data_IF_744458284281
#
_entry.id   IF_744458284281
#
_cell.length_a   1.000
_cell.length_b   1.000
_cell.length_c   1.000
_cell.angle_alpha   90.00
_cell.angle_beta   90.00
_cell.angle_gamma   90.00
#
_symmetry.space_group_name_H-M   'P 1'
#
loop_
_entity.id
_entity.type
_entity.pdbx_description
1 polymer ?
#
# COMPACT_ATOMS: atom_id res chain seq x y z
N UNK A 1 -5.86 6.01 -24.83
CA UNK A 1 -4.55 4.95 -24.62
C UNK A 1 -4.76 5.31 -22.89
N UNK A 2 -5.18 4.39 -22.43
CA UNK A 2 -5.62 4.41 -20.92
C UNK A 2 -3.56 4.10 -20.40
N UNK A 3 -3.35 5.26 -19.86
CA UNK A 3 -1.87 5.56 -19.20
C UNK A 3 -2.11 5.02 -17.36
N UNK A 4 -2.28 3.19 -17.92
CA UNK A 4 -2.81 2.94 -16.10
C UNK A 4 -0.99 2.49 -16.09
N UNK A 5 -0.55 3.33 -14.73
CA UNK A 5 0.84 3.44 -13.90
C UNK A 5 0.67 2.31 -13.03
N UNK A 6 1.79 1.83 -13.22
CA UNK A 6 1.62 0.60 -12.25
C UNK A 6 1.74 1.45 -10.67
N UNK A 7 1.37 0.57 -9.37
CA UNK A 7 1.21 0.78 -8.33
C UNK A 7 1.91 0.20 -7.58
N UNK A 8 2.49 0.59 -6.38
CA UNK A 8 3.34 -0.49 -5.08
C UNK A 8 2.23 -0.97 -4.64
N UNK A 9 2.92 -1.93 -4.74
CA UNK A 9 2.07 -3.09 -2.96
C UNK A 9 2.57 -2.87 -2.07
N UNK A 10 2.62 -2.44 -0.77
CA UNK A 10 3.26 -2.19 0.57
C UNK A 10 2.23 -2.94 1.56
N UNK A 11 2.55 -3.69 2.52
CA UNK A 11 2.11 -4.25 3.58
C UNK A 11 2.22 -2.84 5.35
N UNK A 12 1.68 -2.23 5.56
CA UNK A 12 1.15 -1.22 6.20
C UNK A 12 1.32 -1.67 7.85
N UNK A 13 1.81 -1.62 8.74
CA UNK A 13 2.29 -2.17 10.42
C UNK A 13 1.60 -1.22 10.69
N UNK A 14 0.68 -1.00 11.58
CA UNK A 14 0.36 0.24 12.51
C UNK A 14 1.55 -0.35 14.38
N UNK A 15 1.80 -0.07 14.65
CA UNK A 15 2.33 0.21 16.09
C UNK A 15 2.48 0.93 17.27
N UNK A 16 2.30 0.70 18.01
CA UNK A 16 2.90 1.87 18.83
C UNK A 16 3.81 1.70 19.42
N UNK A 17 4.87 3.57 19.24
CA UNK A 17 6.35 3.97 19.38
C UNK A 17 6.50 3.94 21.30
N UNK A 18 8.00 3.77 21.71
CA UNK A 18 8.16 4.27 22.83
C UNK A 18 7.44 5.59 23.22
N UNK A 19 7.05 6.18 22.40
CA UNK A 19 6.24 7.85 23.36
C UNK A 19 4.78 7.73 23.18
N UNK A 20 4.07 6.66 22.72
CA UNK A 20 3.05 6.44 22.76
C UNK A 20 2.31 6.46 21.90
N UNK A 21 3.01 7.29 20.39
CA UNK A 21 2.37 7.43 19.40
C UNK A 21 1.99 6.52 18.58
N UNK A 22 0.96 6.07 17.76
CA UNK A 22 0.91 5.16 16.60
C UNK A 22 1.73 5.51 15.73
N UNK A 23 2.38 4.38 15.17
CA UNK A 23 3.25 5.08 14.23
C UNK A 23 3.16 3.83 13.19
N UNK A 24 3.00 4.36 11.58
CA UNK A 24 2.95 3.54 10.73
C UNK A 24 4.35 2.79 9.78
N UNK A 25 4.49 1.29 9.51
CA UNK A 25 5.46 0.78 9.19
C UNK A 25 4.97 0.66 7.69
N UNK A 26 6.17 1.06 6.52
CA UNK A 26 5.43 0.55 5.28
C UNK A 26 6.49 -0.15 4.69
N UNK A 27 5.63 -1.46 4.75
CA UNK A 27 7.00 -2.77 3.51
C UNK A 27 6.55 -2.79 2.91
N UNK A 28 7.70 -2.35 1.60
CA UNK A 28 7.38 -2.58 0.03
C UNK A 28 7.71 -4.17 0.25
N UNK A 29 6.30 -4.50 -0.58
CA UNK A 29 6.28 -6.06 -0.68
C UNK A 29 6.00 -6.14 -2.15
N UNK A 30 5.84 -5.79 -3.18
CA UNK A 30 5.51 -5.94 -4.31
C UNK A 30 5.06 -4.29 -5.29
N UNK A 31 4.89 -5.41 -6.81
CA UNK A 31 4.55 -4.15 -7.38
C UNK A 31 2.90 -4.52 -7.99
N UNK A 32 1.84 -3.87 -8.33
CA UNK A 32 0.69 -4.33 -9.24
C UNK A 32 0.74 -3.25 -10.39
N UNK A 33 0.51 -4.36 -11.33
CA UNK A 33 0.28 -4.21 -12.48
C UNK A 33 -1.65 -4.50 -13.10
N UNK A 34 -1.90 -3.02 -14.13
CA UNK A 34 -2.98 -3.39 -14.70
C UNK A 34 -3.05 -4.89 -15.50
N UNK A 35 -4.21 -5.60 -14.79
CA UNK A 35 -4.54 -6.43 -15.71
C UNK A 35 -4.84 -6.19 -17.01
N UNK A 36 -4.85 -7.17 -18.12
CA UNK A 36 -5.04 -7.02 -19.65
C UNK A 36 -6.72 -7.09 -19.98
N UNK A 37 -7.14 -7.95 -19.08
CA UNK A 37 -8.67 -7.94 -19.43
C UNK A 37 -9.32 -6.25 -18.97
N UNK A 38 -8.85 -5.77 -18.47
CA UNK A 38 -9.40 -3.79 -18.15
C UNK A 38 -9.88 -4.30 -16.45
N UNK A 39 -10.23 -5.23 -16.09
CA UNK A 39 -10.72 -5.11 -14.66
C UNK A 39 -9.86 -5.71 -13.87
N UNK A 40 -9.23 -5.36 -13.04
CA UNK A 40 -8.21 -5.50 -12.21
C UNK A 40 -7.13 -5.62 -12.28
N UNK A 41 -6.08 -5.54 -10.93
CA UNK A 41 -4.82 -5.68 -11.09
C UNK A 41 -4.25 -6.90 -10.74
N UNK A 42 -2.94 -7.27 -11.53
CA UNK A 42 -1.78 -8.49 -11.31
C UNK A 42 -1.00 -7.93 -10.15
N UNK A 43 -0.67 -8.97 -8.77
CA UNK A 43 0.19 -8.08 -7.74
C UNK A 43 0.96 -9.32 -7.91
N UNK A 44 2.57 -8.86 -8.40
CA UNK A 44 3.63 -9.52 -8.06
C UNK A 44 4.31 -9.52 -6.45
N UNK A 45 4.54 -10.38 -5.87
CA UNK A 45 4.99 -10.08 -4.58
C UNK A 45 6.47 -10.79 -4.63
N UNK A 46 7.75 -10.13 -4.49
CA UNK A 46 8.81 -10.69 -4.09
C UNK A 46 8.68 -12.41 -3.76
N UNK A 47 9.92 -12.89 -4.49
CA UNK A 47 9.93 -14.48 -3.87
C UNK A 47 10.50 -14.57 -2.60
N UNK A 48 10.50 -15.19 -1.95
CA UNK A 48 10.54 -15.69 -0.23
C UNK A 48 9.84 -14.84 0.84
N UNK A 49 8.82 -13.72 0.29
CA UNK A 49 8.19 -13.11 1.37
C UNK A 49 7.16 -13.52 1.94
N UNK A 50 7.17 -13.62 3.05
CA UNK A 50 5.79 -14.04 3.75
C UNK A 50 5.21 -13.08 3.70
N UNK A 51 3.89 -12.30 3.60
CA UNK A 51 2.95 -11.11 3.59
C UNK A 51 2.21 -12.11 4.43
N UNK A 52 1.38 -11.01 5.85
CA UNK A 52 0.23 -11.21 5.96
C UNK A 52 -0.19 -9.98 6.64
N UNK A 53 -1.75 -9.67 6.96
CA UNK A 53 -2.68 -8.78 6.74
C UNK A 53 -3.12 -8.20 5.38
N UNK A 54 -3.23 -6.79 5.52
CA UNK A 54 -3.77 -6.15 4.56
C UNK A 54 -2.39 -5.44 3.44
N UNK A 55 -2.31 -5.57 2.18
CA UNK A 55 -1.87 -4.87 1.21
C UNK A 55 -2.62 -4.41 0.99
N UNK A 56 -1.53 -2.45 0.45
CA UNK A 56 -2.52 -1.48 -0.19
C UNK A 56 -1.55 -1.20 -1.01
N UNK A 57 -2.15 -0.74 -2.28
CA UNK A 57 -1.85 -0.68 -3.70
C UNK A 57 -1.80 1.14 -3.71
N UNK A 58 -0.66 1.32 -3.94
CA UNK A 58 -0.48 3.22 -3.98
C UNK A 58 0.36 3.40 -5.34
N UNK A 59 0.51 4.81 -5.36
CA UNK A 59 1.05 5.12 -6.58
C UNK A 59 2.45 5.51 -5.84
N UNK A 60 3.55 5.73 -6.59
CA UNK A 60 4.61 6.08 -6.05
C UNK A 60 4.47 7.43 -5.04
N UNK A 61 3.76 8.39 -6.09
CA UNK A 61 3.30 10.07 -5.27
C UNK A 61 2.87 9.89 -3.85
N UNK A 62 2.07 9.24 -3.90
CA UNK A 62 1.10 8.58 -2.82
C UNK A 62 1.74 8.40 -1.47
N UNK A 63 3.22 7.04 -1.58
CA UNK A 63 4.03 6.60 -0.81
C UNK A 63 4.92 7.90 -0.80
N UNK A 64 5.52 8.43 -1.18
CA UNK A 64 6.52 9.77 -0.78
C UNK A 64 5.60 10.84 0.06
N UNK A 65 4.19 10.98 -0.30
CA UNK A 65 3.68 11.86 0.53
C UNK A 65 3.17 11.41 1.87
N UNK A 66 3.10 9.75 2.24
CA UNK A 66 2.58 8.89 3.22
C UNK A 66 4.09 8.70 4.25
N UNK A 67 4.98 8.67 3.48
CA UNK A 67 6.75 8.59 4.42
C UNK A 67 6.94 9.97 4.89
N UNK A 68 6.88 10.95 4.19
CA UNK A 68 6.89 12.83 4.31
C UNK A 68 6.54 13.12 5.78
N UNK A 69 5.93 12.31 6.87
CA UNK A 69 5.00 12.87 7.95
C UNK A 69 4.05 13.43 8.06
N UNK A 70 2.93 13.18 6.58
CA UNK A 70 1.45 12.89 7.05
C UNK A 70 0.97 11.70 6.79
N UNK A 71 0.59 10.47 7.98
CA UNK A 71 0.06 9.39 7.59
C UNK A 71 -1.42 9.69 6.12
N UNK A 72 -1.64 8.89 5.58
CA UNK A 72 -2.93 9.17 4.72
C UNK A 72 -3.77 8.74 5.72
N UNK A 73 -4.18 9.78 6.36
CA UNK A 73 -5.47 10.04 7.34
C UNK A 73 -6.43 9.69 5.83
N UNK A 74 -7.06 8.72 6.03
CA UNK A 74 -8.51 8.70 5.77
C UNK A 74 -8.59 8.53 4.20
N UNK A 75 -7.92 7.62 3.26
CA UNK A 75 -8.17 7.50 1.95
C UNK A 75 -8.69 5.72 1.81
N UNK A 76 -9.92 5.63 2.50
CA UNK A 76 -10.99 4.22 2.14
C UNK A 76 -10.69 3.30 2.75
N UNK A 77 -10.68 2.73 3.75
CA UNK A 77 -11.55 1.45 4.02
C UNK A 77 -12.90 1.49 4.33
N UNK A 78 -14.11 1.28 3.74
CA UNK A 78 -15.14 1.44 4.42
C UNK A 78 -15.51 1.29 5.56
N UNK A 79 -15.69 1.72 6.73
CA UNK A 79 -16.13 1.42 7.85
C UNK A 79 -17.27 0.68 7.71
N UNK A 80 -17.17 -1.12 7.53
CA UNK A 80 -18.31 -1.31 7.45
C UNK A 80 -19.78 -1.19 8.91
N UNK A 81 -20.39 -0.71 8.65
CA UNK A 81 -21.88 -1.18 9.38
C UNK A 81 -22.76 0.18 8.83
#
# INVERSE_FOLDING_TARGET
>A
MSNKTPLIANVVDRYTGRDGSEQSHWTDVGIAFPHKSGEGFNLVIRPGLAVSGTIVLTTKKAREEAEGGAAPEAANFPEES
#
